data_IF_902823471471
#
_entry.id   IF_902823471471
#
_cell.length_a   1.000
_cell.length_b   1.000
_cell.length_c   1.000
_cell.angle_alpha   90.00
_cell.angle_beta   90.00
_cell.angle_gamma   90.00
#
_symmetry.space_group_name_H-M   'P 1'
#
loop_
_entity.id
_entity.type
_entity.pdbx_description
1 polymer ?
#
# COMPACT_ATOMS: atom_id res chain seq x y z
N UNK A 1 64.68 -4.48 53.94
CA UNK A 1 64.33 -5.54 53.54
C UNK A 1 62.83 -5.21 54.20
N UNK A 2 61.85 -4.55 53.95
CA UNK A 2 60.64 -4.04 54.15
C UNK A 2 59.55 -5.11 53.34
N UNK A 3 58.53 -5.44 54.43
CA UNK A 3 57.40 -6.16 54.19
C UNK A 3 56.58 -5.57 53.44
N UNK A 4 55.87 -6.77 52.51
CA UNK A 4 55.12 -6.29 51.39
C UNK A 4 53.56 -6.32 52.12
N UNK A 5 52.50 -5.32 52.37
CA UNK A 5 51.69 -5.49 52.78
C UNK A 5 50.31 -5.96 52.18
N UNK A 6 49.57 -7.04 52.73
CA UNK A 6 49.06 -7.52 52.00
C UNK A 6 47.46 -7.55 51.65
N UNK A 7 47.17 -5.78 52.44
CA UNK A 7 45.77 -5.26 52.81
C UNK A 7 45.18 -4.58 51.48
N UNK A 8 45.78 -4.40 50.41
CA UNK A 8 45.32 -4.08 49.47
C UNK A 8 43.61 -4.31 48.51
N UNK A 9 42.11 -3.92 48.79
CA UNK A 9 41.57 -4.39 48.14
C UNK A 9 41.33 -4.13 46.52
N UNK A 10 41.19 -5.11 46.04
CA UNK A 10 40.88 -5.68 44.39
C UNK A 10 40.08 -4.18 43.59
N UNK A 11 41.07 -3.19 43.13
CA UNK A 11 40.14 -2.27 42.48
C UNK A 11 39.06 -2.88 41.30
N UNK A 12 37.82 -2.62 41.52
CA UNK A 12 36.90 -2.98 41.22
C UNK A 12 37.00 -3.63 40.21
N UNK A 13 36.77 -4.67 39.65
CA UNK A 13 36.13 -5.55 38.41
C UNK A 13 34.86 -4.74 37.76
N UNK A 14 35.35 -3.81 36.63
CA UNK A 14 34.66 -3.22 35.66
C UNK A 14 33.55 -4.40 35.13
N UNK A 15 32.57 -5.27 35.84
CA UNK A 15 31.41 -6.01 35.34
C UNK A 15 31.09 -5.21 33.74
N UNK A 16 30.50 -6.13 33.07
CA UNK A 16 30.55 -5.99 31.68
C UNK A 16 28.91 -4.94 32.03
N UNK A 17 28.88 -3.64 31.63
CA UNK A 17 28.07 -2.69 31.84
C UNK A 17 27.17 -3.15 30.69
N UNK A 18 26.06 -3.53 30.66
CA UNK A 18 24.82 -4.38 29.51
C UNK A 18 24.66 -3.27 28.71
N UNK A 19 24.77 -3.76 27.31
CA UNK A 19 24.82 -2.92 26.49
C UNK A 19 23.87 -1.96 26.46
N UNK A 20 23.64 -0.50 26.17
CA UNK A 20 23.14 0.19 26.43
C UNK A 20 21.60 -0.40 25.91
N UNK A 21 20.72 -0.07 25.72
CA UNK A 21 19.31 -0.23 25.09
C UNK A 21 18.86 0.03 23.78
N UNK A 22 18.93 -0.76 23.10
CA UNK A 22 18.40 0.13 21.39
C UNK A 22 18.04 1.36 21.93
N UNK A 23 18.45 2.28 20.96
CA UNK A 23 18.18 4.39 21.02
C UNK A 23 16.81 4.09 20.22
N UNK A 24 15.71 4.43 21.10
CA UNK A 24 14.33 5.05 20.54
C UNK A 24 14.44 5.41 18.73
N UNK A 25 13.76 4.54 18.02
CA UNK A 25 13.90 4.95 16.56
C UNK A 25 13.55 6.60 16.66
N UNK A 26 14.49 7.00 15.36
CA UNK A 26 14.08 8.52 15.44
C UNK A 26 12.63 8.81 15.13
N UNK A 27 12.21 9.95 15.16
CA UNK A 27 10.70 10.51 14.55
C UNK A 27 10.64 10.37 13.17
N UNK A 28 9.91 9.18 12.99
CA UNK A 28 9.37 9.19 11.54
C UNK A 28 11.07 8.48 10.53
N UNK A 29 11.75 7.41 11.41
CA UNK A 29 12.45 6.18 10.77
C UNK A 29 11.76 5.47 10.20
N UNK A 30 10.90 5.02 8.73
CA UNK A 30 10.47 4.77 8.05
C UNK A 30 10.52 2.96 7.86
N UNK A 31 12.22 2.99 8.49
CA UNK A 31 12.12 1.61 8.58
C UNK A 31 11.48 0.36 9.62
N UNK A 32 11.23 1.79 10.77
CA UNK A 32 10.37 1.39 12.02
C UNK A 32 9.33 0.81 11.24
N UNK A 33 8.06 -0.38 11.36
CA UNK A 33 6.80 -0.81 10.71
C UNK A 33 6.19 0.43 11.50
N UNK A 34 6.04 0.75 12.49
CA UNK A 34 4.61 1.65 13.22
C UNK A 34 4.73 3.02 12.00
N UNK A 35 6.21 3.56 12.27
CA UNK A 35 6.48 5.28 11.23
C UNK A 35 6.09 4.88 9.93
N UNK A 36 6.37 3.58 9.40
CA UNK A 36 5.87 3.23 7.84
C UNK A 36 4.41 3.22 7.41
N UNK A 37 3.62 2.65 8.65
CA UNK A 37 2.51 2.73 8.55
C UNK A 37 1.77 4.31 8.53
N UNK A 38 2.08 4.77 9.63
CA UNK A 38 1.83 6.16 10.26
C UNK A 38 1.97 7.37 9.01
N UNK A 39 3.29 7.01 8.54
CA UNK A 39 3.33 7.76 6.86
C UNK A 39 2.80 7.26 6.18
N UNK A 40 2.50 6.20 5.57
CA UNK A 40 1.48 5.96 4.94
C UNK A 40 0.13 6.22 4.88
N UNK A 41 -0.43 6.52 6.24
CA UNK A 41 -1.39 7.09 6.49
C UNK A 41 -2.00 8.20 6.36
N UNK A 42 -0.87 9.19 6.85
CA UNK A 42 -0.74 10.65 6.99
C UNK A 42 -0.45 11.10 4.96
N UNK A 43 0.25 10.36 4.27
CA UNK A 43 -0.19 10.36 2.51
C UNK A 43 -1.36 10.41 1.95
N UNK A 44 -2.08 9.30 2.48
CA UNK A 44 -3.36 9.13 2.29
C UNK A 44 -4.53 10.17 2.93
N UNK A 45 -4.57 10.40 4.02
CA UNK A 45 -5.79 10.84 4.86
C UNK A 45 -5.35 12.22 5.27
N UNK A 46 -3.63 12.22 5.89
CA UNK A 46 -3.10 14.01 6.50
C UNK A 46 -3.23 14.64 5.31
N UNK A 47 -3.60 15.57 6.15
CA UNK A 47 -3.71 17.26 5.29
C UNK A 47 -2.09 18.17 5.87
N UNK A 48 -0.97 18.40 5.08
CA UNK A 48 -0.40 19.14 5.45
C UNK A 48 -0.28 20.63 5.32
N UNK A 49 -0.10 21.81 6.15
CA UNK A 49 -0.71 23.10 6.20
C UNK A 49 0.93 23.73 6.10
N UNK A 50 0.91 25.06 5.05
CA UNK A 50 1.61 26.05 5.53
C UNK A 50 1.28 27.21 5.99
N UNK A 51 1.09 27.62 7.08
CA UNK A 51 0.71 28.92 8.23
C UNK A 51 1.85 30.15 7.42
N UNK A 52 1.76 31.53 7.57
CA UNK A 52 2.44 32.31 7.74
C UNK A 52 3.46 32.41 8.80
N UNK A 53 4.89 32.92 8.57
CA UNK A 53 6.02 32.38 9.48
C UNK A 53 6.25 30.75 9.39
N UNK A 54 6.96 30.61 10.74
CA UNK A 54 6.62 29.61 11.24
C UNK A 54 5.26 28.70 11.59
N UNK A 55 4.32 29.18 10.99
CA UNK A 55 2.92 28.85 11.78
C UNK A 55 2.64 27.67 10.63
N UNK A 56 1.68 26.83 10.56
CA UNK A 56 0.82 25.79 10.06
C UNK A 56 0.50 24.61 10.63
N UNK A 57 0.23 23.24 10.08
CA UNK A 57 -0.03 21.79 10.68
C UNK A 57 -0.53 20.94 9.57
N UNK A 58 -0.42 19.39 10.42
CA UNK A 58 -0.64 18.31 9.93
C UNK A 58 -1.78 18.08 10.76
N UNK A 59 -3.34 18.07 9.86
CA UNK A 59 -4.27 17.31 10.66
C UNK A 59 -4.75 15.82 9.83
N UNK A 60 -4.90 15.39 10.44
CA UNK A 60 -5.60 13.50 10.24
C UNK A 60 -7.41 13.52 10.81
N UNK A 61 -8.33 13.59 9.90
CA UNK A 61 -9.70 13.51 10.18
C UNK A 61 -9.86 12.22 10.19
N UNK A 62 -10.58 11.61 11.04
CA UNK A 62 -11.01 10.33 10.47
C UNK A 62 -13.01 10.39 11.59
N UNK A 63 -13.33 9.27 11.29
CA UNK A 63 -14.58 8.39 11.82
C UNK A 63 -14.07 8.28 13.39
N UNK A 64 -15.04 8.70 14.17
CA UNK A 64 -14.38 8.37 15.73
C UNK A 64 -14.40 7.01 15.87
N UNK A 65 -15.09 6.05 15.04
CA UNK A 65 -15.12 4.58 15.74
C UNK A 65 -13.46 3.92 15.15
N UNK A 66 -12.51 4.88 14.59
CA UNK A 66 -11.43 4.75 14.19
C UNK A 66 -10.28 5.26 14.89
N UNK A 67 -10.87 5.95 16.20
CA UNK A 67 -9.88 7.05 17.18
C UNK A 67 -8.82 5.93 17.28
N UNK A 68 -8.52 5.17 17.55
CA UNK A 68 -7.43 4.64 18.35
C UNK A 68 -6.54 4.39 17.75
N UNK A 69 -6.59 4.71 16.33
CA UNK A 69 -5.12 4.75 15.58
C UNK A 69 -4.57 6.28 15.70
N UNK A 70 -5.59 7.30 15.93
CA UNK A 70 -4.81 8.39 16.06
C UNK A 70 -4.13 8.60 17.79
N UNK A 71 -4.39 7.82 18.58
CA UNK A 71 -3.89 7.81 19.90
C UNK A 71 -2.56 6.88 19.78
N UNK A 72 -2.35 5.92 18.56
CA UNK A 72 -0.72 5.68 18.56
C UNK A 72 -0.21 6.56 17.93
N UNK A 73 -0.74 7.22 17.13
CA UNK A 73 0.32 8.36 16.30
C UNK A 73 0.68 9.45 17.29
N UNK A 74 -0.28 9.63 18.50
CA UNK A 74 -0.01 10.94 19.22
C UNK A 74 1.25 9.81 20.19
N UNK A 75 1.20 8.90 20.74
CA UNK A 75 2.33 8.39 21.17
C UNK A 75 3.79 8.43 20.04
N UNK A 76 3.23 7.47 18.75
CA UNK A 76 4.48 7.62 17.69
C UNK A 76 4.77 8.99 17.86
N UNK A 77 4.18 9.98 18.44
CA UNK A 77 5.23 11.89 17.64
C UNK A 77 5.69 11.95 19.39
N UNK A 78 6.87 12.38 19.49
CA UNK A 78 7.50 13.01 20.98
C UNK A 78 7.03 14.46 20.81
N UNK A 79 6.39 15.04 19.97
CA UNK A 79 5.90 16.45 19.81
C UNK A 79 4.94 16.30 20.18
N UNK A 80 4.45 17.86 21.10
CA UNK A 80 3.01 18.06 21.31
C UNK A 80 2.23 18.16 20.28
N UNK A 81 1.01 17.33 20.11
CA UNK A 81 -0.25 17.09 19.49
C UNK A 81 -1.47 16.84 19.91
N UNK A 82 -2.63 17.27 19.62
CA UNK A 82 -3.84 16.97 19.96
C UNK A 82 -4.90 15.98 19.07
N UNK A 83 -6.19 15.86 20.12
CA UNK A 83 -6.79 15.36 19.42
C UNK A 83 -7.89 15.85 20.04
N UNK A 84 -8.75 15.79 19.03
CA UNK A 84 -10.22 16.52 19.53
C UNK A 84 -11.15 15.96 18.31
N UNK A 85 -12.85 15.99 19.63
CA UNK A 85 -13.66 14.95 18.57
C UNK A 85 -14.50 16.37 18.06
N UNK A 86 -16.02 15.66 16.92
CA UNK A 86 -16.68 16.81 16.55
C UNK A 86 -17.81 16.01 16.06
N UNK A 87 -19.00 16.70 16.90
CA UNK A 87 -20.35 15.94 15.80
C UNK A 87 -20.74 16.96 15.05
N UNK A 88 -21.20 16.75 13.56
CA UNK A 88 -21.85 17.87 12.87
C UNK A 88 -23.05 16.77 12.05
N UNK A 89 -24.27 17.70 11.88
CA UNK A 89 -24.83 17.19 10.59
C UNK A 89 -24.35 17.73 9.19
N UNK A 90 -23.88 16.51 8.33
CA UNK A 90 -23.89 16.80 7.16
C UNK A 90 -25.07 15.79 5.99
N UNK A 91 -24.74 16.56 5.14
CA UNK A 91 -25.58 16.26 3.92
C UNK A 91 -25.82 14.96 3.29
N UNK A 92 -25.29 14.00 4.31
CA UNK A 92 -25.39 12.44 4.53
C UNK A 92 -25.54 11.88 5.59
N UNK A 93 -25.96 12.72 6.80
CA UNK A 93 -25.97 12.52 8.10
C UNK A 93 -26.01 13.37 8.93
N UNK A 94 -27.04 13.05 9.60
CA UNK A 94 -27.52 14.29 10.80
C UNK A 94 -26.65 14.03 11.95
N UNK A 95 -25.48 12.98 12.17
CA UNK A 95 -24.61 13.04 13.66
C UNK A 95 -23.51 12.66 13.23
N UNK A 96 -22.75 13.09 12.15
CA UNK A 96 -21.51 12.43 11.62
C UNK A 96 -20.30 12.79 12.74
N UNK A 97 -20.05 11.73 13.50
CA UNK A 97 -18.88 11.78 14.77
C UNK A 97 -16.88 11.87 14.04
N UNK A 98 -16.56 12.74 14.02
CA UNK A 98 -15.23 12.67 13.80
C UNK A 98 -14.45 12.61 14.44
N UNK A 99 -12.95 12.40 14.89
CA UNK A 99 -12.22 12.42 15.59
C UNK A 99 -10.68 13.55 14.46
N UNK A 100 -10.37 14.35 15.15
CA UNK A 100 -9.23 15.27 14.67
C UNK A 100 -7.39 15.05 15.16
N UNK A 101 -6.95 14.49 14.34
CA UNK A 101 -5.25 14.37 15.17
C UNK A 101 -4.56 15.94 14.73
N UNK A 102 -4.07 16.34 15.05
CA UNK A 102 -3.08 17.81 14.85
C UNK A 102 -2.06 17.99 15.47
N UNK A 103 -0.84 18.55 14.82
CA UNK A 103 0.17 18.77 15.23
C UNK A 103 0.49 19.73 14.13
N UNK A 104 1.49 20.54 15.07
CA UNK A 104 2.00 21.88 15.08
C UNK A 104 3.63 22.21 14.83
N UNK A 105 4.07 21.47 15.46
CA UNK A 105 5.33 21.44 15.67
C UNK A 105 6.34 21.48 14.28
N UNK A 106 6.93 22.61 14.25
CA UNK A 106 7.78 23.05 12.66
C UNK A 106 8.64 21.69 12.14
N UNK A 107 9.56 21.43 13.08
CA UNK A 107 10.54 20.46 12.85
C UNK A 107 10.11 19.04 12.32
N UNK A 108 8.55 18.74 13.08
CA UNK A 108 8.18 17.45 12.87
C UNK A 108 7.28 17.70 11.39
N UNK A 109 6.54 18.74 10.91
CA UNK A 109 6.58 18.83 9.74
C UNK A 109 7.67 18.92 8.77
N UNK A 110 9.00 19.75 9.25
CA UNK A 110 9.88 19.83 7.97
C UNK A 110 10.14 18.38 7.50
N UNK A 111 10.41 17.56 8.35
CA UNK A 111 10.64 15.70 8.72
C UNK A 111 9.54 15.46 7.79
N UNK A 112 8.81 15.39 8.29
CA UNK A 112 7.59 15.06 7.08
C UNK A 112 7.53 15.23 5.79
N UNK A 113 7.90 16.24 5.61
CA UNK A 113 7.59 16.96 4.26
C UNK A 113 9.30 16.82 3.18
N UNK A 114 10.33 16.94 3.99
CA UNK A 114 11.60 16.12 3.45
C UNK A 114 11.31 14.52 2.93
N UNK A 115 10.49 13.91 3.58
CA UNK A 115 10.26 12.37 3.33
C UNK A 115 9.10 12.27 1.81
N UNK A 116 8.96 13.74 1.84
CA UNK A 116 7.54 13.57 0.67
C UNK A 116 6.28 13.77 0.88
N UNK A 117 5.94 14.32 2.09
CA UNK A 117 4.30 14.21 2.29
C UNK A 117 4.76 16.08 2.02
N UNK A 118 3.59 16.38 0.61
CA UNK A 118 3.77 17.47 0.40
C UNK A 118 2.70 18.74 0.86
N UNK A 119 3.16 20.21 0.63
CA UNK A 119 2.08 21.02 1.52
C UNK A 119 0.95 21.20 0.42
N UNK A 120 -0.57 21.19 0.64
CA UNK A 120 -1.47 21.02 0.25
C UNK A 120 -1.68 20.13 -0.58
N UNK A 121 -2.56 20.44 -1.55
CA UNK A 121 -3.05 19.34 -2.81
C UNK A 121 -2.25 18.53 -3.01
N UNK A 122 -2.85 16.84 -2.48
CA UNK A 122 -1.42 15.75 -2.61
C UNK A 122 -1.59 14.94 -3.57
N UNK A 123 -3.39 14.37 -3.78
CA UNK A 123 -3.52 13.25 -4.34
C UNK A 123 -3.10 12.81 -5.47
N UNK A 124 -2.96 13.41 -6.43
CA UNK A 124 -1.97 13.40 -7.80
C UNK A 124 -0.48 13.59 -7.48
N UNK A 125 -0.22 14.27 -6.41
CA UNK A 125 1.41 14.29 -6.41
C UNK A 125 2.45 13.42 -5.41
N UNK A 126 1.53 12.40 -4.58
CA UNK A 126 2.39 11.52 -3.32
C UNK A 126 3.02 10.59 -3.89
N UNK A 127 4.21 10.14 -3.81
CA UNK A 127 4.90 9.39 -3.95
C UNK A 127 5.51 8.50 -3.39
N UNK A 128 5.68 7.64 -3.07
CA UNK A 128 6.59 6.70 -2.30
C UNK A 128 7.59 7.40 -1.52
N UNK A 129 7.62 7.04 0.05
CA UNK A 129 8.76 7.80 0.54
C UNK A 129 10.30 7.34 -0.09
N UNK A 130 10.98 8.79 -0.19
CA UNK A 130 12.51 8.94 -0.83
C UNK A 130 13.79 8.17 0.02
N UNK A 131 13.37 7.91 1.11
CA UNK A 131 14.24 7.04 2.08
C UNK A 131 14.03 5.64 1.58
N UNK A 132 14.37 4.37 2.23
CA UNK A 132 14.47 3.30 2.70
C UNK A 132 13.32 3.21 3.66
N UNK A 133 12.28 1.90 3.43
CA UNK A 133 10.52 2.07 4.91
C UNK A 133 10.59 0.88 4.18
N UNK A 134 10.04 0.48 5.62
CA UNK A 134 9.17 -0.65 5.26
C UNK A 134 7.93 -0.90 4.30
N UNK A 135 8.17 -1.38 3.34
CA UNK A 135 7.19 -1.40 2.09
C UNK A 135 5.82 -2.15 2.35
N UNK A 136 6.17 -2.82 3.46
CA UNK A 136 4.62 -3.53 4.00
C UNK A 136 3.60 -3.08 4.62
N UNK A 137 4.62 -2.13 5.63
CA UNK A 137 3.72 -1.10 7.10
C UNK A 137 3.14 -0.15 6.09
N UNK A 138 3.90 0.54 5.09
CA UNK A 138 3.60 1.77 4.14
C UNK A 138 2.13 1.43 3.66
N UNK A 139 2.33 0.04 3.03
CA UNK A 139 1.27 -0.08 1.97
C UNK A 139 0.10 -0.35 2.97
N UNK A 140 -0.04 -0.92 3.99
CA UNK A 140 -0.82 -0.79 5.12
C UNK A 140 -1.53 -0.01 5.56
N UNK A 141 -0.34 1.46 5.80
CA UNK A 141 -1.12 2.50 6.23
C UNK A 141 -2.26 3.30 4.85
N UNK A 142 -1.47 3.07 4.11
CA UNK A 142 -2.13 3.53 2.70
C UNK A 142 -3.57 2.79 2.35
N UNK A 143 -3.65 1.89 2.39
CA UNK A 143 -4.96 1.09 2.15
C UNK A 143 -5.64 1.09 3.72
N UNK A 144 -5.25 1.55 4.38
CA UNK A 144 -6.00 1.96 5.74
C UNK A 144 -6.33 2.74 5.88
N UNK A 145 -6.21 4.20 5.70
CA UNK A 145 -6.73 5.52 4.93
C UNK A 145 -7.40 5.21 3.37
N UNK A 146 -6.96 5.21 2.49
CA UNK A 146 -8.04 5.15 0.96
C UNK A 146 -8.56 3.71 0.66
N UNK A 147 -8.20 2.48 0.84
CA UNK A 147 -8.20 1.36 0.77
C UNK A 147 -9.25 0.46 1.23
N UNK A 148 -9.66 -1.15 0.69
CA UNK A 148 -10.78 -1.40 1.75
C UNK A 148 -10.18 -2.81 1.41
N UNK A 149 -10.41 -3.90 2.44
CA UNK A 149 -10.33 -5.28 3.06
C UNK A 149 -11.76 -5.86 3.30
N UNK A 150 -11.82 -6.72 2.90
CA UNK A 150 -13.78 -7.59 3.21
C UNK A 150 -13.90 -8.39 2.20
N UNK A 151 -14.92 -8.82 2.00
CA UNK A 151 -15.93 -9.67 0.98
C UNK A 151 -16.61 -9.36 -0.02
N UNK A 152 -16.94 -9.04 -1.21
CA UNK A 152 -17.37 -8.43 -2.39
C UNK A 152 -19.05 -8.69 -2.07
N UNK A 153 -19.81 -8.95 -2.35
CA UNK A 153 -21.38 -8.91 -2.39
C UNK A 153 -21.54 -10.23 -2.74
N UNK A 154 -20.54 -11.42 -3.51
CA UNK A 154 -20.85 -12.39 -3.20
C UNK A 154 -19.73 -13.20 -2.71
N UNK A 155 -19.56 -12.54 -1.83
CA UNK A 155 -19.13 -13.79 -0.82
C UNK A 155 -17.16 -13.76 -1.35
N UNK A 156 -17.13 -13.07 -1.86
CA UNK A 156 -15.43 -12.98 -2.65
C UNK A 156 -14.40 -12.52 -1.44
N UNK A 157 -13.57 -12.94 -1.24
CA UNK A 157 -12.58 -12.23 -0.46
C UNK A 157 -11.83 -10.42 -1.42
N UNK A 158 -11.44 -9.80 -0.69
CA UNK A 158 -10.57 -8.72 -1.86
C UNK A 158 -10.31 -7.94 -0.80
N UNK A 159 -8.76 -7.30 -1.49
CA UNK A 159 -8.26 -6.37 -1.40
C UNK A 159 -7.93 -5.01 -2.31
N UNK A 160 -8.84 -3.84 -1.75
CA UNK A 160 -8.66 -3.01 -2.86
C UNK A 160 -7.97 -1.81 -2.37
N UNK A 161 -7.44 -0.54 -3.26
CA UNK A 161 -6.65 0.32 -3.01
C UNK A 161 -7.22 1.01 -4.44
N UNK A 162 -7.91 2.45 -4.05
CA UNK A 162 -8.91 4.15 -4.87
C UNK A 162 -7.72 4.64 -4.41
N UNK A 163 -7.10 5.44 -6.00
CA UNK A 163 -5.85 6.53 -5.43
C UNK A 163 -5.77 7.25 -6.97
N UNK A 164 -5.49 8.58 -6.76
CA UNK A 164 -5.18 9.39 -7.88
C UNK A 164 -3.98 9.31 -8.21
N UNK A 165 -2.94 8.64 -7.37
CA UNK A 165 -1.11 8.55 -7.55
C UNK A 165 -1.27 7.07 -8.28
N UNK A 166 -0.99 7.48 -9.26
CA UNK A 166 0.13 6.33 -10.27
C UNK A 166 1.25 5.51 -9.92
N UNK A 167 1.96 6.13 -9.25
CA UNK A 167 3.03 6.21 -8.59
C UNK A 167 2.69 4.78 -7.02
N UNK A 168 1.97 5.15 -6.63
CA UNK A 168 1.27 4.71 -4.94
C UNK A 168 0.70 3.43 -5.91
N UNK A 169 -0.18 3.06 -7.08
CA UNK A 169 -0.98 2.07 -7.31
C UNK A 169 0.50 1.38 -7.83
N UNK A 170 1.26 1.44 -8.46
CA UNK A 170 2.03 0.37 -9.37
C UNK A 170 3.26 0.11 -8.18
N UNK A 171 3.59 0.77 -7.05
CA UNK A 171 4.18 0.26 -5.68
C UNK A 171 3.34 -0.30 -5.28
N UNK A 172 1.96 -0.64 -5.39
CA UNK A 172 1.18 -1.65 -4.27
C UNK A 172 1.02 -3.12 -5.42
N UNK A 173 0.75 -3.03 -6.91
CA UNK A 173 1.06 -3.76 -7.81
C UNK A 173 2.20 -4.64 -7.55
N UNK A 174 3.36 -3.49 -8.04
CA UNK A 174 4.92 -4.70 -7.56
C UNK A 174 4.72 -5.19 -6.28
N UNK A 175 4.68 -4.57 -5.36
CA UNK A 175 4.72 -5.95 -4.02
C UNK A 175 3.59 -6.57 -4.04
N UNK A 176 2.33 -6.70 -4.03
CA UNK A 176 1.65 -7.95 -4.59
C UNK A 176 1.87 -8.75 -5.20
N UNK A 177 2.13 -8.32 -6.47
CA UNK A 177 3.15 -9.60 -7.61
C UNK A 177 4.08 -10.22 -6.95
N UNK A 178 5.04 -9.67 -6.13
CA UNK A 178 6.30 -10.52 -5.21
C UNK A 178 5.45 -11.09 -4.22
N UNK A 179 4.47 -10.73 -3.38
CA UNK A 179 4.06 -11.78 -2.14
C UNK A 179 2.69 -12.46 -3.09
N UNK A 180 1.83 -12.75 -4.20
CA UNK A 180 0.78 -13.25 -4.19
C UNK A 180 1.03 -13.83 -6.00
N UNK A 181 1.97 -13.65 -6.22
CA UNK A 181 2.61 -13.85 -7.73
C UNK A 181 1.58 -13.40 -9.35
N UNK A 182 0.81 -12.78 -8.55
CA UNK A 182 -0.84 -11.80 -9.01
C UNK A 182 0.02 -10.74 -10.08
N UNK A 183 -0.11 -10.80 -11.25
CA UNK A 183 0.30 -9.47 -11.33
C UNK A 183 -0.96 -8.27 -11.80
N UNK A 184 -0.97 -7.08 -11.61
CA UNK A 184 -1.62 -5.89 -12.21
C UNK A 184 -1.67 -5.21 -13.01
N UNK A 185 -2.40 -4.69 -14.03
CA UNK A 185 -2.07 -3.87 -15.32
C UNK A 185 -2.91 -2.51 -13.97
N UNK A 186 -2.64 -1.39 -13.68
CA UNK A 186 -3.29 -0.23 -13.80
C UNK A 186 -4.25 0.54 -14.53
N UNK A 187 -5.01 0.67 -14.72
CA UNK A 187 -5.70 1.65 -15.48
C UNK A 187 -6.46 2.90 -14.88
N UNK A 188 -6.59 4.00 -15.22
CA UNK A 188 -7.65 4.43 -14.91
C UNK A 188 -9.11 4.43 -15.22
N UNK A 189 -9.71 4.82 -14.06
CA UNK A 189 -11.30 4.28 -14.25
C UNK A 189 -12.18 5.70 -15.47
N UNK A 190 -12.93 5.17 -16.26
CA UNK A 190 -13.38 6.52 -16.93
C UNK A 190 -14.35 7.48 -15.88
N UNK A 191 -14.60 7.48 -14.80
CA UNK A 191 -15.60 8.66 -14.46
C UNK A 191 -14.64 9.52 -13.87
N UNK A 192 -13.74 9.49 -12.93
CA UNK A 192 -13.00 10.58 -12.61
C UNK A 192 -11.63 10.07 -12.47
N UNK A 193 -10.58 9.25 -13.34
CA UNK A 193 -9.70 9.01 -14.02
C UNK A 193 -9.05 8.74 -12.60
N UNK A 194 -9.11 7.83 -11.52
CA UNK A 194 -8.21 7.40 -10.55
C UNK A 194 -8.04 6.14 -10.55
N UNK A 195 -7.09 5.41 -10.26
CA UNK A 195 -6.62 4.30 -10.05
C UNK A 195 -7.80 3.14 -9.38
N UNK A 196 -8.37 2.25 -9.56
CA UNK A 196 -8.71 1.31 -8.67
C UNK A 196 -7.93 -0.19 -8.21
N UNK A 197 -7.65 -0.38 -8.14
CA UNK A 197 -6.42 -1.45 -7.88
C UNK A 197 -7.04 -2.64 -6.98
N UNK A 198 -7.47 -3.81 -7.67
CA UNK A 198 -8.58 -4.70 -6.54
C UNK A 198 -7.45 -6.12 -6.82
N UNK A 199 -7.43 -6.60 -6.04
CA UNK A 199 -7.20 -8.02 -5.76
C UNK A 199 -8.01 -8.79 -4.93
N UNK A 200 -8.45 -9.99 -5.29
CA UNK A 200 -9.51 -10.71 -5.14
C UNK A 200 -9.03 -12.70 -4.99
N UNK A 201 -9.73 -13.36 -4.04
CA UNK A 201 -9.99 -14.47 -3.98
C UNK A 201 -8.66 -14.91 -3.51
N UNK A 202 -7.93 -15.72 -3.77
CA UNK A 202 -6.19 -16.22 -3.02
C UNK A 202 -5.57 -15.20 -2.87
N UNK A 203 -5.70 -14.40 -4.08
CA UNK A 203 -4.41 -13.47 -3.88
C UNK A 203 -5.30 -12.35 -2.65
N UNK A 204 -6.02 -11.93 -2.29
CA UNK A 204 -6.52 -11.44 -1.20
C UNK A 204 -6.13 -11.62 -0.45
N UNK A 205 -6.66 -13.06 0.06
CA UNK A 205 -6.45 -13.97 1.50
C UNK A 205 -4.78 -13.44 1.75
N UNK A 206 -3.85 -14.00 0.47
CA UNK A 206 -2.29 -13.87 1.00
C UNK A 206 -1.94 -12.81 0.63
N UNK A 207 -2.55 -11.68 0.20
CA UNK A 207 -1.99 -10.26 0.30
C UNK A 207 -2.34 -9.84 1.91
N UNK A 208 -3.52 -9.87 2.43
CA UNK A 208 -4.08 -9.89 3.48
C UNK A 208 -3.24 -10.21 4.57
N UNK A 209 -3.07 -11.45 4.70
CA UNK A 209 -2.43 -11.88 5.46
C UNK A 209 -0.96 -11.76 5.66
N UNK A 210 -0.28 -11.00 4.74
CA UNK A 210 0.92 -10.54 4.62
C UNK A 210 0.60 -9.01 5.56
N UNK A 211 0.15 -8.53 4.61
CA UNK A 211 -0.23 -6.76 5.18
C UNK A 211 -0.48 -6.72 6.92
N UNK A 212 -1.92 -7.29 7.03
CA UNK A 212 -1.97 -7.59 8.53
C UNK A 212 -1.85 -8.67 9.65
N UNK A 213 -0.62 -8.61 9.80
CA UNK A 213 0.21 -9.68 10.56
C UNK A 213 -0.18 -9.56 12.23
N UNK A 214 -0.12 -10.47 12.99
CA UNK A 214 -0.30 -9.85 14.08
C UNK A 214 0.52 -9.08 15.49
N UNK A 215 0.01 -8.50 15.59
CA UNK A 215 0.73 -7.50 16.59
C UNK A 215 0.75 -6.04 15.71
N UNK A 216 0.29 -5.96 14.40
CA UNK A 216 0.75 -4.68 13.56
C UNK A 216 -0.14 -3.60 13.75
N UNK A 217 0.48 -2.49 13.96
CA UNK A 217 -0.31 -1.11 13.71
C UNK A 217 -1.25 -1.03 12.48
N UNK A 218 -2.81 -0.96 12.71
CA UNK A 218 -3.69 -0.85 11.77
C UNK A 218 -5.39 -0.52 12.48
N UNK A 219 -6.34 0.27 11.56
CA UNK A 219 -7.47 -0.15 11.67
C UNK A 219 -8.24 -1.45 12.10
N UNK A 220 -9.14 -1.19 13.72
CA UNK A 220 -9.30 -2.62 14.03
C UNK A 220 -10.30 -3.32 12.95
N UNK A 221 -11.29 -2.91 12.51
CA UNK A 221 -12.50 -3.01 11.84
C UNK A 221 -11.72 -4.06 10.67
N UNK A 222 -9.93 -3.47 10.17
CA UNK A 222 -9.51 -3.54 8.73
C UNK A 222 -8.73 -4.77 9.35
N UNK A 223 -7.76 -4.73 10.39
CA UNK A 223 -7.71 -6.18 10.78
C UNK A 223 -8.16 -7.62 11.11
N UNK A 224 -9.71 -6.61 11.28
CA UNK A 224 -10.77 -7.73 11.58
C UNK A 224 -11.01 -8.93 10.46
N UNK A 225 -11.52 -7.79 9.38
CA UNK A 225 -11.31 -8.02 8.31
C UNK A 225 -10.68 -9.32 7.62
N UNK A 226 -8.95 -8.28 7.62
CA UNK A 226 -7.96 -9.71 7.36
C UNK A 226 -8.14 -10.75 7.77
N UNK A 227 -8.23 -11.00 8.84
CA UNK A 227 -8.23 -12.22 9.92
C UNK A 227 -9.33 -13.17 9.53
N UNK A 228 -10.64 -12.47 9.24
CA UNK A 228 -11.53 -13.51 8.55
C UNK A 228 -11.47 -13.76 7.40
N UNK A 229 -10.47 -13.28 6.21
CA UNK A 229 -10.56 -13.87 5.07
C UNK A 229 -9.12 -14.65 5.26
N UNK A 230 -8.49 -15.05 5.80
CA UNK A 230 -7.81 -16.07 6.21
C UNK A 230 -8.25 -17.59 6.67
N UNK A 231 -9.23 -17.67 6.59
CA UNK A 231 -10.23 -18.72 6.67
C UNK A 231 -11.40 -19.33 5.05
N UNK A 232 -10.87 -18.20 4.07
CA UNK A 232 -11.38 -18.77 3.10
C UNK A 232 -10.52 -19.00 2.16
N UNK A 233 -11.16 -20.41 1.38
CA UNK A 233 -10.98 -21.32 0.45
C UNK A 233 -11.62 -21.51 -0.01
N UNK A 234 -10.99 -21.49 -1.69
CA UNK A 234 -12.14 -21.68 -3.11
C UNK A 234 -12.74 -22.62 -2.57
N UNK A 235 -14.23 -22.79 -3.35
CA UNK A 235 -15.05 -24.03 -3.67
C UNK A 235 -14.57 -24.60 -4.30
N UNK A 236 -15.05 -26.53 -4.57
CA UNK A 236 -14.15 -26.43 -5.46
C UNK A 236 -14.57 -26.91 -7.12
N UNK A 237 -15.69 -26.43 -6.91
CA UNK A 237 -16.18 -25.60 -8.78
C UNK A 237 -16.24 -24.65 -8.86
N UNK A 238 -15.77 -23.97 -7.97
CA UNK A 238 -15.01 -22.74 -8.80
C UNK A 238 -13.96 -22.40 -9.44
N UNK A 239 -14.14 -22.14 -10.60
CA UNK A 239 -12.89 -22.54 -12.18
C UNK A 239 -11.81 -21.33 -11.94
N UNK A 240 -10.68 -22.37 -11.44
CA UNK A 240 -9.37 -21.22 -11.46
C UNK A 240 -9.01 -20.80 -12.62
N UNK A 241 -9.19 -19.76 -12.95
CA UNK A 241 -8.52 -19.16 -14.35
C UNK A 241 -6.92 -19.41 -14.74
N UNK A 242 -6.29 -20.03 -15.39
CA UNK A 242 -4.78 -20.43 -16.01
C UNK A 242 -4.32 -18.88 -15.67
N UNK A 243 -3.01 -18.75 -15.59
CA UNK A 243 -2.51 -17.63 -16.09
C UNK A 243 -2.23 -17.09 -17.70
N UNK A 244 -2.77 -15.85 -17.49
CA UNK A 244 -3.50 -15.62 -19.49
C UNK A 244 -1.68 -15.54 -20.04
N UNK A 245 -1.79 -16.34 -20.96
CA UNK A 245 -0.89 -17.15 -22.03
C UNK A 245 -0.69 -15.82 -22.49
N UNK A 246 0.62 -14.87 -22.74
CA UNK A 246 0.78 -13.98 -23.96
C UNK A 246 0.39 -14.54 -25.60
N UNK A 247 0.28 -13.25 -26.04
CA UNK A 247 0.68 -13.11 -28.05
C UNK A 247 2.00 -12.98 -28.00
N UNK A 248 2.43 -13.96 -28.81
CA UNK A 248 3.83 -14.31 -29.44
C UNK A 248 3.68 -13.25 -30.29
N UNK A 249 4.60 -12.87 -31.11
CA UNK A 249 4.86 -12.58 -32.05
C UNK A 249 4.75 -13.36 -33.55
N UNK A 250 4.78 -14.83 -33.34
CA UNK A 250 4.62 -15.42 -34.15
C UNK A 250 2.93 -16.06 -34.38
N UNK A 251 2.25 -16.13 -33.14
CA UNK A 251 0.95 -16.49 -32.95
C UNK A 251 0.44 -15.08 -33.62
N UNK A 252 1.26 -13.89 -33.65
CA UNK A 252 0.11 -12.55 -34.53
C UNK A 252 0.12 -13.06 -36.00
N UNK A 253 1.72 -13.39 -36.41
CA UNK A 253 1.53 -13.74 -37.65
C UNK A 253 0.67 -15.16 -38.27
N UNK A 254 0.69 -16.16 -37.49
CA UNK A 254 -0.71 -17.56 -37.70
C UNK A 254 -1.71 -16.72 -37.94
N UNK A 255 -2.42 -16.14 -37.22
CA UNK A 255 -3.49 -14.87 -36.89
C UNK A 255 -3.74 -14.62 -38.24
N UNK A 256 -3.01 -13.67 -38.36
CA UNK A 256 -3.00 -12.97 -40.37
C UNK A 256 -2.93 -13.37 -40.71
N UNK A 257 -2.10 -14.55 -41.23
CA UNK A 257 -1.88 -15.89 -42.63
C UNK A 257 -3.25 -16.39 -42.59
N UNK A 258 -3.76 -16.94 -41.26
CA UNK A 258 -5.34 -17.87 -41.68
C UNK A 258 -6.21 -16.83 -41.62
N UNK A 259 -6.12 -15.34 -41.33
CA UNK A 259 -7.36 -14.64 -41.46
C UNK A 259 -8.75 -15.11 -40.92
N UNK A 260 -8.84 -15.97 -40.11
CA UNK A 260 -9.58 -16.86 -39.41
C UNK A 260 -9.38 -17.19 -38.22
N UNK A 261 -10.52 -16.47 -37.27
CA UNK A 261 -9.95 -16.89 -35.53
C UNK A 261 -10.25 -18.55 -35.30
N UNK A 262 -11.30 -19.45 -36.36
CA UNK A 262 -11.35 -20.52 -36.06
C UNK A 262 -10.44 -21.35 -36.44
N UNK A 263 -9.98 -21.21 -37.52
CA UNK A 263 -8.72 -22.14 -37.82
C UNK A 263 -7.31 -21.29 -36.88
N UNK A 264 -7.09 -20.46 -36.89
CA UNK A 264 -6.23 -20.01 -35.77
C UNK A 264 -6.52 -20.54 -34.14
N UNK A 265 -7.23 -20.75 -34.01
CA UNK A 265 -8.00 -21.65 -32.53
C UNK A 265 -7.40 -22.57 -32.23
N UNK A 266 -7.50 -23.52 -33.27
CA UNK A 266 -7.21 -24.73 -33.34
C UNK A 266 -5.51 -24.94 -33.63
N UNK A 267 -4.95 -24.10 -34.49
CA UNK A 267 -3.72 -24.25 -34.60
C UNK A 267 -2.85 -23.79 -33.22
N UNK A 268 -3.32 -22.33 -32.83
CA UNK A 268 -2.77 -22.03 -31.75
C UNK A 268 -3.05 -22.40 -30.30
N UNK A 269 -3.67 -23.26 -29.92
CA UNK A 269 -4.32 -23.61 -28.71
C UNK A 269 -5.32 -22.96 -27.80
N UNK A 270 -5.79 -21.89 -28.81
CA UNK A 270 -6.55 -20.70 -27.84
C UNK A 270 -7.89 -21.00 -28.15
N UNK A 271 -8.58 -20.00 -27.43
CA UNK A 271 -10.46 -20.25 -27.68
C UNK A 271 -10.47 -19.15 -28.93
N UNK A 272 -11.25 -19.27 -30.06
CA UNK A 272 -12.02 -18.50 -30.86
C UNK A 272 -11.93 -17.04 -30.37
N UNK A 273 -12.87 -17.13 -29.47
CA UNK A 273 -12.79 -15.89 -29.07
C UNK A 273 -11.84 -14.83 -28.82
N UNK A 274 -10.77 -15.77 -28.11
CA UNK A 274 -9.47 -14.82 -27.72
C UNK A 274 -8.75 -14.67 -29.01
N UNK A 275 -8.60 -15.28 -30.32
CA UNK A 275 -8.55 -15.32 -31.72
C UNK A 275 -8.81 -14.11 -32.40
N UNK A 276 -10.36 -14.06 -31.99
CA UNK A 276 -11.00 -13.08 -33.16
C UNK A 276 -10.65 -11.55 -32.84
N UNK A 277 -10.64 -11.01 -30.89
CA UNK A 277 -10.33 -10.33 -30.36
C UNK A 277 -9.31 -9.76 -30.66
N UNK A 278 -8.04 -10.66 -30.89
CA UNK A 278 -6.72 -10.25 -31.60
C UNK A 278 -6.37 -9.83 -32.84
N UNK A 279 -7.23 -10.86 -33.90
CA UNK A 279 -6.90 -10.54 -34.87
C UNK A 279 -7.79 -8.84 -35.70
N UNK A 280 -8.95 -8.69 -35.06
CA UNK A 280 -9.23 -7.22 -34.76
C UNK A 280 -8.50 -6.24 -34.42
N UNK A 281 -7.79 -6.52 -33.65
CA UNK A 281 -6.58 -5.59 -32.88
C UNK A 281 -5.24 -5.39 -33.94
N UNK A 282 -5.14 -6.15 -34.99
CA UNK A 282 -4.19 -5.84 -35.62
C UNK A 282 -4.58 -5.22 -36.94
N UNK A 283 -5.50 -6.07 -37.14
CA UNK A 283 -6.46 -5.47 -38.63
C UNK A 283 -6.60 -3.68 -38.21
N UNK A 284 -6.88 -2.92 -37.09
CA UNK A 284 -7.75 -1.99 -36.35
C UNK A 284 -6.24 -1.00 -35.93
N UNK A 285 -4.98 -1.78 -36.17
CA UNK A 285 -3.49 -1.43 -36.01
C UNK A 285 -3.98 -0.74 -34.46
N UNK A 286 -4.68 -1.22 -33.33
CA UNK A 286 -4.85 -1.04 -31.50
C UNK A 286 -3.86 -2.30 -31.40
N UNK A 287 -3.32 -3.35 -31.70
CA UNK A 287 -1.68 -3.99 -31.68
C UNK A 287 -0.72 -3.40 -32.76
N UNK A 288 0.32 -2.79 -32.42
CA UNK A 288 1.23 -3.25 -33.86
C UNK A 288 1.79 -4.59 -34.76
N UNK A 289 1.13 -5.04 -35.35
CA UNK A 289 2.03 -5.75 -36.54
C UNK A 289 3.40 -6.43 -35.97
N UNK A 290 3.10 -7.90 -36.46
CA UNK A 290 4.58 -7.74 -36.14
C UNK A 290 5.97 -7.63 -37.39
N UNK A 291 5.45 -6.85 -38.28
CA UNK A 291 6.33 -6.63 -39.80
C UNK A 291 6.48 -5.33 -39.07
N UNK A 292 6.14 -4.49 -38.08
CA UNK A 292 6.14 -2.82 -37.95
C UNK A 292 7.35 -2.73 -37.11
N UNK A 293 8.13 -3.79 -36.38
CA UNK A 293 8.88 -3.48 -35.34
C UNK A 293 10.52 -3.67 -36.52
N UNK A 294 11.18 -2.77 -36.06
CA UNK A 294 12.64 -3.37 -36.39
C UNK A 294 13.13 -4.23 -36.59
N UNK A 295 13.78 -4.45 -37.99
CA UNK A 295 14.12 -5.81 -38.36
C UNK A 295 15.49 -6.54 -37.23
N UNK A 296 15.33 -7.58 -36.57
CA UNK A 296 16.51 -7.72 -35.51
C UNK A 296 17.39 -7.75 -36.14
N UNK A 297 18.69 -6.93 -35.00
CA UNK A 297 19.94 -7.27 -34.81
C UNK A 297 20.05 -8.56 -34.05
#
# INVERSE_FOLDING_TARGET
>A
MAEHDTNAPPLFELGDVPPAPPAAPAFMDLQHPDYAYMFGFLQADGHLARGTGRKGRLTVEINVRDIAVLHAFQRLTPYNSSITERVRATNFSEGHHSATWTLCDQEARATLNGLGLPYGRKSRKITPPRAEFSRRDYLRGVIDADGSVGHTGQGLPFVSLTTASAAVGATLCRYAKAVTGSARQIGRNARDGIYNVVYTKEAAVQLAGHLYYPGCLSLTRKQTAATALASWERPADMPVRPPGRRWKPWEDRALLAHDDAEAAAAELGRSEASCSVRLWRLKTGKVRRPEDGPAGT
#
